data_IF_588504757779
#
_entry.id   IF_588504757779
#
_cell.length_a   1.000
_cell.length_b   1.000
_cell.length_c   1.000
_cell.angle_alpha   90.00
_cell.angle_beta   90.00
_cell.angle_gamma   90.00
#
_symmetry.space_group_name_H-M   'P 1'
#
loop_
_entity.id
_entity.type
_entity.pdbx_description
1 polymer ?
#
# COMPACT_ATOMS: atom_id res chain seq x y z
N UNK A 1 32.22 7.02 6.70
CA UNK A 1 31.20 8.04 5.57
C UNK A 1 30.03 6.69 5.47
N UNK A 2 29.11 6.85 5.78
CA UNK A 2 27.82 6.11 5.69
C UNK A 2 27.19 6.10 3.63
N UNK A 3 26.99 5.13 3.95
CA UNK A 3 26.63 4.76 2.35
C UNK A 3 25.52 5.59 2.03
N UNK A 4 24.93 6.16 0.75
CA UNK A 4 24.02 6.64 0.45
C UNK A 4 22.60 5.56 0.60
N UNK A 5 21.77 5.84 1.60
CA UNK A 5 20.62 4.91 2.01
C UNK A 5 20.06 5.02 0.50
N UNK A 6 19.98 3.59 -0.28
CA UNK A 6 18.96 3.43 -1.04
C UNK A 6 17.31 3.64 -0.24
N UNK A 7 16.93 4.72 -0.96
CA UNK A 7 15.49 5.24 -0.54
C UNK A 7 14.32 4.31 -0.55
N UNK A 8 14.37 2.74 0.52
CA UNK A 8 13.68 1.85 0.17
C UNK A 8 12.47 2.49 1.13
N UNK A 9 10.68 1.83 0.56
CA UNK A 9 10.03 1.87 0.87
C UNK A 9 8.91 0.80 1.86
N UNK A 10 8.10 0.87 2.88
CA UNK A 10 7.25 0.01 2.89
C UNK A 10 5.84 -0.19 2.66
N UNK A 11 5.98 -0.88 1.88
CA UNK A 11 4.53 -1.63 0.92
C UNK A 11 3.93 -2.07 1.71
N UNK A 12 2.95 -1.58 2.82
CA UNK A 12 1.98 -1.90 4.28
C UNK A 12 0.57 -2.06 3.42
N UNK A 13 0.02 -3.45 3.44
CA UNK A 13 -1.04 -3.92 3.28
C UNK A 13 -2.08 -4.18 4.17
N UNK A 14 -2.90 -3.29 4.32
CA UNK A 14 -4.10 -4.15 5.63
C UNK A 14 -5.02 -5.56 5.53
N UNK A 15 -4.23 -6.20 6.08
CA UNK A 15 -4.87 -7.58 6.23
C UNK A 15 -5.87 -8.09 6.75
N UNK A 16 -5.78 -7.66 8.33
CA UNK A 16 -6.75 -7.62 9.19
C UNK A 16 -8.03 -6.48 9.64
N UNK A 17 -9.08 -6.79 9.80
CA UNK A 17 -10.06 -5.10 10.21
C UNK A 17 -9.70 -4.91 11.43
N UNK A 18 -9.61 -3.76 11.55
CA UNK A 18 -9.73 -3.22 13.25
C UNK A 18 -10.56 -3.45 13.96
N UNK A 19 -12.03 -3.71 13.04
CA UNK A 19 -13.49 -4.14 14.07
C UNK A 19 -13.09 -4.57 15.47
N UNK A 20 -13.89 -4.07 16.58
CA UNK A 20 -13.76 -4.31 18.36
C UNK A 20 -12.42 -4.11 18.37
N UNK A 21 -11.35 -3.81 17.80
CA UNK A 21 -10.05 -2.86 18.30
C UNK A 21 -10.33 -1.32 19.15
N UNK A 22 -9.42 -0.74 20.03
CA UNK A 22 -9.39 0.17 20.72
C UNK A 22 -9.03 1.46 19.71
N UNK A 23 -9.75 2.71 20.07
CA UNK A 23 -9.63 3.50 19.31
C UNK A 23 -8.21 4.29 18.87
N UNK A 24 -7.72 4.06 19.61
CA UNK A 24 -5.96 3.95 19.48
C UNK A 24 -5.56 3.45 18.37
N UNK A 25 -5.67 2.24 18.38
CA UNK A 25 -5.07 1.26 16.93
C UNK A 25 -5.89 1.51 15.70
N UNK A 26 -7.19 2.03 15.31
CA UNK A 26 -7.95 2.50 14.27
C UNK A 26 -7.10 3.84 14.07
N UNK A 27 -6.58 4.83 15.53
CA UNK A 27 -5.98 5.48 15.12
C UNK A 27 -4.48 6.11 14.33
N UNK A 28 -3.70 5.00 14.72
CA UNK A 28 -2.77 4.44 14.12
C UNK A 28 -2.94 3.97 12.67
N UNK A 29 -3.95 3.39 12.33
CA UNK A 29 -4.28 2.76 10.84
C UNK A 29 -4.12 4.49 9.92
N UNK A 30 -5.38 5.03 10.87
CA UNK A 30 -5.93 6.23 10.14
C UNK A 30 -4.30 7.15 9.67
N UNK A 31 -3.56 7.65 10.71
CA UNK A 31 -2.32 8.02 10.66
C UNK A 31 -1.42 7.30 9.13
N UNK A 32 -1.41 6.22 9.29
CA UNK A 32 -0.42 5.40 7.69
C UNK A 32 -1.90 5.72 6.55
N UNK A 33 -2.70 6.18 6.70
CA UNK A 33 -3.70 6.19 5.19
C UNK A 33 -4.42 4.52 5.13
N UNK A 34 -4.22 3.75 5.87
CA UNK A 34 -5.41 2.31 5.89
C UNK A 34 -7.23 2.66 6.54
N UNK A 35 -7.45 2.32 5.29
CA UNK A 35 -9.42 2.87 5.59
C UNK A 35 -9.75 1.59 5.57
N UNK A 36 -9.88 1.20 4.59
CA UNK A 36 -10.34 0.09 3.72
C UNK A 36 -9.15 -1.42 4.29
N UNK A 37 -9.83 -2.68 4.13
CA UNK A 37 -8.85 -3.67 4.66
C UNK A 37 -8.54 -4.46 2.39
N UNK A 38 -7.24 -4.86 2.59
CA UNK A 38 -6.97 -5.39 1.35
C UNK A 38 -6.44 -4.00 0.98
N UNK A 39 -6.05 -2.65 1.35
CA UNK A 39 -5.37 -1.60 0.88
C UNK A 39 -4.25 -1.45 1.26
N UNK A 40 -3.10 -0.92 0.14
CA UNK A 40 -2.15 -0.88 0.18
C UNK A 40 -1.67 0.74 0.23
N UNK A 41 -0.42 0.56 0.91
CA UNK A 41 -0.23 2.31 1.14
C UNK A 41 1.53 1.75 1.31
N UNK A 42 1.94 3.14 0.59
CA UNK A 42 3.23 3.03 0.71
C UNK A 42 4.06 3.98 1.59
N UNK A 43 4.92 3.91 2.31
CA UNK A 43 5.89 4.93 3.06
C UNK A 43 7.13 4.56 3.01
N UNK A 44 8.11 5.43 3.05
CA UNK A 44 9.91 5.69 3.26
C UNK A 44 10.27 5.31 4.41
N UNK A 45 10.92 4.17 4.71
CA UNK A 45 11.90 3.32 5.25
C UNK A 45 12.35 4.15 6.82
N UNK A 46 11.41 4.99 7.48
CA UNK A 46 12.18 5.56 8.79
C UNK A 46 11.59 5.13 9.79
N UNK A 47 12.00 5.59 11.32
CA UNK A 47 11.71 4.93 12.05
C UNK A 47 10.43 5.41 12.80
N UNK A 48 9.66 6.58 12.39
CA UNK A 48 8.19 6.86 12.39
C UNK A 48 7.59 6.04 12.13
N UNK A 49 7.54 5.60 10.88
CA UNK A 49 6.27 4.70 10.09
C UNK A 49 6.85 3.22 10.46
N UNK A 50 7.96 2.68 11.15
CA UNK A 50 8.09 1.26 11.46
C UNK A 50 7.38 0.93 12.92
N UNK A 51 7.76 2.36 13.88
CA UNK A 51 6.95 2.67 14.95
C UNK A 51 5.62 2.07 15.12
N UNK A 52 4.80 2.55 14.07
CA UNK A 52 3.63 3.29 13.81
C UNK A 52 3.06 1.61 13.24
N UNK A 53 3.84 0.70 12.13
CA UNK A 53 3.67 -0.53 11.72
C UNK A 53 4.01 -1.27 12.77
N UNK A 54 4.99 -1.11 14.01
CA UNK A 54 4.89 -2.30 14.55
C UNK A 54 3.80 -2.15 16.14
N UNK A 55 2.62 -1.09 16.12
CA UNK A 55 1.92 -0.93 17.00
C UNK A 55 0.62 -1.85 16.43
N UNK A 56 0.86 -1.78 15.15
CA UNK A 56 -0.60 -2.56 14.16
C UNK A 56 -0.14 -3.82 13.75
N UNK A 57 1.22 -4.75 13.88
CA UNK A 57 1.93 -5.66 13.03
C UNK A 57 1.05 -6.71 12.91
N UNK A 58 -0.06 -7.30 13.68
CA UNK A 58 -1.03 -8.30 13.74
C UNK A 58 -2.03 -7.60 12.50
N UNK A 59 -2.25 -6.75 12.27
CA UNK A 59 -2.82 -6.63 11.01
C UNK A 59 -2.58 -6.26 9.54
N UNK A 60 -1.22 -5.55 9.87
CA UNK A 60 -0.77 -5.81 8.00
C UNK A 60 0.49 -6.38 7.68
N UNK A 61 0.25 -6.86 6.79
CA UNK A 61 1.41 -7.07 5.83
C UNK A 61 2.49 -6.53 5.45
N UNK A 62 3.85 -6.25 5.52
CA UNK A 62 4.43 -5.40 5.19
C UNK A 62 5.89 -6.29 4.56
N UNK A 63 5.99 -5.24 3.25
CA UNK A 63 7.06 -5.71 2.26
C UNK A 63 7.91 -4.98 2.12
N UNK A 64 9.27 -4.77 2.02
CA UNK A 64 10.08 -3.41 1.78
C UNK A 64 10.16 -3.64 -0.25
N UNK A 65 10.09 -2.16 -0.72
CA UNK A 65 10.34 -1.99 -2.07
C UNK A 65 11.34 -0.76 -2.14
N UNK A 66 11.66 -1.11 -3.04
CA UNK A 66 12.74 0.13 -3.83
C UNK A 66 12.43 1.11 -4.58
N UNK A 67 10.73 1.38 -4.67
CA UNK A 67 9.60 2.73 -5.12
C UNK A 67 8.58 2.32 -5.02
N UNK A 68 7.44 3.23 -4.39
CA UNK A 68 6.72 3.39 -4.22
C UNK A 68 5.47 3.42 -5.70
N UNK A 69 4.44 2.43 -5.47
CA UNK A 69 3.67 2.21 -6.81
C UNK A 69 2.70 3.62 -6.94
N UNK A 70 2.28 4.16 -7.90
CA UNK A 70 1.30 5.05 -7.90
C UNK A 70 -0.03 4.32 -8.16
N UNK A 71 -1.18 4.87 -7.41
CA UNK A 71 -2.57 4.35 -7.39
C UNK A 71 -2.89 3.66 -9.41
N UNK A 72 -2.43 4.63 -10.24
CA UNK A 72 -2.64 3.89 -11.17
C UNK A 72 -2.02 2.79 -12.31
N UNK A 73 -0.32 2.83 -11.56
CA UNK A 73 0.43 1.08 -11.56
C UNK A 73 -0.43 0.30 -10.62
N UNK A 74 -0.93 0.39 -9.46
CA UNK A 74 -1.49 -0.43 -8.92
C UNK A 74 -2.70 -1.01 -9.26
N UNK A 75 -3.29 0.01 -10.14
CA UNK A 75 -4.41 -0.45 -11.21
C UNK A 75 -4.60 -1.46 -12.25
N UNK A 76 -3.34 -1.15 -13.02
CA UNK A 76 -2.18 -1.32 -14.10
C UNK A 76 -1.99 -2.81 -13.54
N UNK A 77 -1.55 -2.72 -12.43
CA UNK A 77 -1.24 -4.25 -12.41
C UNK A 77 -2.08 -5.42 -11.77
N UNK A 78 -2.91 -4.88 -11.85
CA UNK A 78 -4.31 -5.80 -11.39
C UNK A 78 -5.48 -6.06 -12.68
N UNK A 79 -5.12 -4.95 -13.64
CA UNK A 79 -5.76 -4.83 -15.03
C UNK A 79 -5.02 -6.26 -15.49
N UNK A 80 -6.23 -7.39 -16.08
CA UNK A 80 -5.88 -8.55 -16.96
C UNK A 80 -5.90 -7.73 -18.42
N UNK A 81 -5.30 -8.27 -18.80
CA UNK A 81 -5.33 -8.09 -20.60
C UNK A 81 -6.58 -8.51 -20.96
N UNK A 82 -6.88 -7.77 -21.77
CA UNK A 82 -8.17 -7.54 -22.22
C UNK A 82 -8.56 -8.23 -23.02
N UNK A 83 -7.78 -9.57 -23.96
CA UNK A 83 -8.49 -10.34 -24.44
C UNK A 83 -9.06 -10.09 -25.71
N UNK A 84 -9.51 -9.19 -26.31
CA UNK A 84 -9.88 -8.52 -27.80
C UNK A 84 -8.93 -7.31 -28.01
N UNK A 85 -8.97 -7.13 -29.76
CA UNK A 85 -8.64 -5.72 -29.79
C UNK A 85 -10.00 -5.34 -31.13
N UNK A 86 -9.98 -3.75 -30.71
CA UNK A 86 -10.85 -3.72 -31.82
C UNK A 86 -10.38 -3.11 -33.08
N UNK A 87 -10.66 -3.53 -34.15
CA UNK A 87 -10.40 -3.40 -35.30
C UNK A 87 -10.77 -2.39 -36.55
N UNK A 88 -12.52 -1.61 -35.73
CA UNK A 88 -12.55 -0.44 -36.54
C UNK A 88 -13.62 0.26 -35.78
N UNK A 89 -13.61 1.28 -35.80
CA UNK A 89 -14.69 1.72 -34.78
C UNK A 89 -15.72 2.48 -36.16
N UNK A 90 -16.61 2.13 -36.15
CA UNK A 90 -17.92 2.54 -37.13
C UNK A 90 -18.12 3.73 -36.97
N UNK A 91 -17.99 5.17 -38.14
CA UNK A 91 -18.67 6.02 -37.95
C UNK A 91 -20.14 6.73 -37.45
N UNK A 92 -20.66 7.07 -37.02
CA UNK A 92 -21.95 6.95 -36.81
C UNK A 92 -22.52 8.36 -37.89
#
# INVERSE_FOLDING_TARGET
MAAPQATSYFRITLQRSAIGLPTRTRGVLAALGLHRRCQTVFHPVEPQFAGMVMKVKELVRVDEVDRPLSAAEIRASRTPDRGFWVEKKVVR
#
